data_IF_499354647286
#
_entry.id   IF_499354647286
#
_cell.length_a   1.000
_cell.length_b   1.000
_cell.length_c   1.000
_cell.angle_alpha   90.00
_cell.angle_beta   90.00
_cell.angle_gamma   90.00
#
_symmetry.space_group_name_H-M   'P 1'
#
loop_
_entity.id
_entity.type
_entity.pdbx_description
1 polymer ?
#
# COMPACT_ATOMS: atom_id res chain seq x y z
N UNK A 1 -7.48 -31.67 -28.27
CA UNK A 1 -8.32 -30.73 -27.11
C UNK A 1 -10.23 -31.35 -26.78
N UNK A 2 -9.62 -31.56 -25.42
CA UNK A 2 -11.27 -31.78 -25.48
C UNK A 2 -12.29 -30.84 -24.79
N UNK A 3 -13.43 -30.86 -25.44
CA UNK A 3 -14.18 -29.66 -25.48
C UNK A 3 -14.39 -29.03 -24.22
N UNK A 4 -14.31 -29.66 -22.66
CA UNK A 4 -14.46 -29.26 -21.44
C UNK A 4 -13.20 -28.26 -21.10
N UNK A 5 -11.70 -29.09 -21.63
CA UNK A 5 -10.57 -28.30 -21.34
C UNK A 5 -10.70 -27.12 -22.04
N UNK A 6 -11.02 -27.21 -23.34
CA UNK A 6 -11.03 -26.45 -24.41
C UNK A 6 -12.03 -24.76 -23.64
N UNK A 7 -13.11 -25.07 -23.19
CA UNK A 7 -14.03 -24.27 -22.49
C UNK A 7 -13.30 -23.98 -21.34
N UNK A 8 -12.96 -24.72 -20.34
CA UNK A 8 -12.26 -23.85 -19.22
C UNK A 8 -10.85 -22.98 -19.74
N UNK A 9 -9.73 -23.31 -20.82
CA UNK A 9 -9.13 -22.54 -20.95
C UNK A 9 -9.39 -21.37 -21.94
N UNK A 10 -10.46 -20.74 -22.78
CA UNK A 10 -10.88 -19.59 -23.14
C UNK A 10 -11.71 -19.27 -22.22
N UNK A 11 -12.37 -19.86 -21.32
CA UNK A 11 -12.99 -19.25 -20.00
C UNK A 11 -11.91 -18.23 -18.96
N UNK A 12 -10.36 -18.71 -18.89
CA UNK A 12 -9.70 -18.78 -18.27
C UNK A 12 -8.75 -17.98 -18.97
N UNK A 13 -8.68 -17.78 -20.09
CA UNK A 13 -8.12 -16.44 -20.74
C UNK A 13 -9.17 -15.24 -20.85
N UNK A 14 -10.24 -15.01 -20.65
CA UNK A 14 -10.82 -14.03 -21.23
C UNK A 14 -11.13 -13.24 -19.95
N UNK A 15 -11.26 -14.07 -18.51
CA UNK A 15 -11.01 -13.39 -17.44
C UNK A 15 -9.76 -12.74 -17.18
N UNK A 16 -8.56 -13.83 -17.29
CA UNK A 16 -7.06 -12.48 -17.08
C UNK A 16 -6.67 -11.32 -18.71
N UNK A 17 -7.77 -11.85 -19.57
CA UNK A 17 -7.58 -10.22 -20.66
C UNK A 17 -8.03 -9.16 -19.95
N UNK A 18 -9.41 -9.85 -19.42
CA UNK A 18 -10.12 -8.48 -18.88
C UNK A 18 -9.92 -8.00 -17.70
N UNK A 19 -8.73 -8.68 -16.91
CA UNK A 19 -8.28 -7.94 -15.71
C UNK A 19 -6.90 -7.05 -16.46
N UNK A 20 -6.70 -7.48 -17.59
CA UNK A 20 -4.90 -6.42 -18.26
C UNK A 20 -6.13 -5.21 -18.46
N UNK A 21 -7.21 -5.23 -19.08
CA UNK A 21 -7.65 -4.51 -19.91
C UNK A 21 -8.20 -3.06 -18.94
N UNK A 22 -8.77 -3.73 -17.41
CA UNK A 22 -9.28 -2.66 -16.88
C UNK A 22 -8.01 -2.01 -16.17
N UNK A 23 -7.07 -3.00 -15.67
CA UNK A 23 -6.09 -2.06 -14.87
C UNK A 23 -5.31 -1.42 -16.19
N UNK A 24 -5.01 -1.41 -17.50
CA UNK A 24 -4.81 0.19 -18.06
C UNK A 24 -5.81 0.97 -18.38
N UNK A 25 -6.94 0.60 -18.28
CA UNK A 25 -8.07 1.66 -17.86
C UNK A 25 -8.18 2.58 -16.01
N UNK A 26 -7.91 1.46 -15.64
CA UNK A 26 -7.73 2.35 -14.30
C UNK A 26 -6.42 3.04 -13.75
N UNK A 27 -5.30 2.55 -14.63
CA UNK A 27 -4.17 3.80 -14.69
C UNK A 27 -4.17 5.07 -15.63
N UNK A 28 -5.50 5.13 -16.37
CA UNK A 28 -6.01 6.18 -16.92
C UNK A 28 -6.52 7.06 -16.29
N UNK A 29 -7.20 6.35 -15.45
CA UNK A 29 -8.65 7.62 -14.26
C UNK A 29 -7.52 7.04 -12.78
N UNK A 30 -6.50 8.07 -12.84
CA UNK A 30 -6.09 7.78 -11.24
C UNK A 30 -6.42 8.42 -10.38
N UNK A 31 -7.53 9.52 -10.42
CA UNK A 31 -8.35 10.34 -9.39
C UNK A 31 -9.42 9.07 -8.85
N UNK A 32 -9.41 7.58 -9.25
CA UNK A 32 -10.15 6.32 -8.89
C UNK A 32 -9.21 6.11 -7.65
N UNK A 33 -7.94 6.64 -7.23
CA UNK A 33 -7.06 6.01 -6.36
C UNK A 33 -7.23 6.96 -4.90
N UNK A 34 -7.26 6.76 -3.93
CA UNK A 34 -7.76 7.92 -3.20
C UNK A 34 -7.01 7.35 -1.80
N UNK A 35 -5.58 7.76 -1.77
CA UNK A 35 -4.90 7.35 -0.67
C UNK A 35 -5.42 7.93 0.30
N UNK A 36 -5.53 7.49 2.04
CA UNK A 36 -6.24 8.35 2.86
C UNK A 36 -5.77 7.93 4.33
N UNK A 37 -4.63 6.97 4.08
CA UNK A 37 -3.69 6.69 5.58
C UNK A 37 -2.62 5.95 4.88
N UNK A 38 -1.91 6.25 6.02
CA UNK A 38 -0.68 5.08 6.01
C UNK A 38 -0.62 3.91 5.70
N UNK A 39 -0.55 3.07 4.42
CA UNK A 39 -1.13 1.82 4.32
C UNK A 39 -2.24 1.28 3.80
N UNK A 40 -3.07 2.47 3.61
CA UNK A 40 -4.93 2.19 3.04
C UNK A 40 -5.03 3.41 1.86
N UNK A 41 -5.22 2.49 0.34
CA UNK A 41 -5.95 3.48 -0.80
C UNK A 41 -7.32 2.51 -0.73
N UNK A 42 -8.49 3.35 -1.04
CA UNK A 42 -9.16 3.30 -1.88
C UNK A 42 -9.61 3.23 -2.53
N UNK A 43 -10.32 2.54 -3.74
CA UNK A 43 -10.53 2.52 -5.44
C UNK A 43 -11.59 2.24 -5.48
N UNK A 44 -12.09 3.33 -6.65
CA UNK A 44 -13.79 3.45 -7.27
C UNK A 44 -13.35 2.35 -8.41
N UNK A 45 -13.79 1.38 -7.89
CA UNK A 45 -14.11 0.15 -9.01
C UNK A 45 -15.23 0.36 -9.97
N UNK A 46 -15.47 -0.39 -11.33
CA UNK A 46 -16.61 -0.51 -11.68
C UNK A 46 -17.80 -0.51 -11.67
N UNK A 47 -17.94 -1.27 -10.24
CA UNK A 47 -19.31 -1.82 -9.53
C UNK A 47 -19.11 -1.88 -8.24
N UNK A 48 -17.94 -1.62 -7.02
CA UNK A 48 -17.87 -1.34 -6.07
C UNK A 48 -16.23 -1.12 -5.78
N UNK A 49 -16.55 -0.14 -4.80
CA UNK A 49 -15.18 0.13 -4.10
C UNK A 49 -14.41 -0.87 -3.70
N UNK A 50 -13.09 -1.04 -3.52
CA UNK A 50 -12.33 -2.00 -2.72
C UNK A 50 -10.84 -0.94 -1.91
N UNK A 51 -10.53 -1.66 -0.77
CA UNK A 51 -9.42 -1.18 -0.24
C UNK A 51 -8.26 -1.88 -0.52
N UNK A 52 -7.28 -0.87 -0.89
CA UNK A 52 -5.42 -1.64 -0.90
C UNK A 52 -5.18 -1.55 0.45
N UNK A 53 -4.29 -2.54 1.20
CA UNK A 53 -3.89 -2.50 2.29
C UNK A 53 -2.11 -2.88 2.24
N UNK A 54 -1.18 -1.82 2.96
CA UNK A 54 0.11 -2.23 2.62
C UNK A 54 0.24 -3.45 3.73
N UNK A 55 1.06 -4.18 3.63
CA UNK A 55 1.46 -5.25 5.02
C UNK A 55 2.79 -4.55 5.34
N UNK A 56 2.71 -5.16 6.89
CA UNK A 56 3.95 -5.33 7.50
C UNK A 56 5.31 -5.56 6.92
N UNK A 57 5.75 -6.36 5.98
CA UNK A 57 6.44 -6.60 5.10
C UNK A 57 6.38 -5.85 3.54
N UNK A 58 5.57 -4.75 3.24
CA UNK A 58 5.79 -3.45 2.72
C UNK A 58 4.80 -4.08 1.35
N UNK A 59 4.43 -5.30 1.35
CA UNK A 59 3.16 -5.90 0.59
C UNK A 59 1.69 -5.73 -0.22
N UNK A 60 1.73 -4.58 -0.99
CA UNK A 60 0.16 -4.30 -1.20
C UNK A 60 -0.55 -5.59 -1.50
N UNK A 61 -1.63 -5.25 -0.93
CA UNK A 61 -2.86 -6.87 -0.83
C UNK A 61 -4.22 -5.70 -1.54
N UNK A 62 -5.26 -6.32 -1.70
CA UNK A 62 -6.39 -5.60 -2.38
C UNK A 62 -7.70 -6.75 -1.73
N UNK A 63 -8.57 -5.99 -1.51
CA UNK A 63 -9.69 -7.15 -1.08
C UNK A 63 -10.71 -7.68 -2.01
N UNK A 64 -10.51 -7.51 -3.60
CA UNK A 64 -10.98 -7.85 -4.14
C UNK A 64 -11.57 -9.27 -4.35
N UNK A 65 -12.40 -10.10 -5.07
CA UNK A 65 -12.40 -11.64 -5.76
C UNK A 65 -11.08 -11.82 -6.06
N UNK A 66 -10.79 -11.34 -7.28
CA UNK A 66 -9.62 -11.79 -8.13
C UNK A 66 -8.34 -11.97 -7.13
N UNK A 67 -7.99 -11.00 -6.47
CA UNK A 67 -6.99 -11.15 -5.68
C UNK A 67 -6.85 -12.19 -4.65
N UNK A 68 -7.83 -12.38 -4.26
CA UNK A 68 -8.29 -13.49 -3.05
C UNK A 68 -8.06 -14.71 -3.76
N UNK A 69 -8.63 -14.96 -4.84
CA UNK A 69 -9.04 -16.35 -5.87
C UNK A 69 -7.32 -16.46 -6.10
N UNK A 70 -6.78 -15.57 -6.96
CA UNK A 70 -5.31 -15.48 -8.09
C UNK A 70 -3.97 -14.92 -6.80
N UNK A 71 -4.03 -14.88 -5.30
CA UNK A 71 -2.90 -14.77 -4.73
C UNK A 71 -2.36 -13.32 -5.66
N UNK A 72 -2.84 -12.08 -5.11
CA UNK A 72 -3.00 -10.56 -5.57
C UNK A 72 -3.06 -10.13 -7.21
N UNK A 73 -3.13 -11.27 -7.89
CA UNK A 73 -3.42 -10.62 -9.42
C UNK A 73 -4.95 -10.20 -9.69
N UNK A 74 -4.85 -8.66 -9.27
CA UNK A 74 -6.11 -8.20 -10.05
C UNK A 74 -5.92 -6.97 -10.41
N UNK A 75 -6.54 -6.19 -11.37
CA UNK A 75 -6.68 -5.52 -11.92
C UNK A 75 -6.06 -3.92 -11.20
N UNK A 76 -6.89 -3.94 -9.45
CA UNK A 76 -6.69 -2.83 -9.26
C UNK A 76 -5.13 -2.57 -8.62
N UNK A 77 -5.05 -3.68 -7.95
CA UNK A 77 -3.53 -3.85 -7.05
C UNK A 77 -2.09 -3.30 -8.79
N UNK A 78 -2.59 -4.08 -10.31
CA UNK A 78 -1.37 -3.83 -11.17
C UNK A 78 -1.70 -2.04 -11.52
N UNK A 79 -2.75 -1.57 -11.85
CA UNK A 79 -2.91 -0.05 -12.03
C UNK A 79 -2.25 0.84 -10.75
N UNK A 80 -2.83 0.19 -9.32
CA UNK A 80 -2.04 0.92 -8.34
C UNK A 80 -0.32 0.97 -8.59
N UNK A 81 0.75 -0.35 -8.99
CA UNK A 81 2.02 -0.83 -8.55
C UNK A 81 2.34 0.62 -9.90
N UNK A 82 1.38 0.39 -11.19
CA UNK A 82 1.84 1.51 -12.00
C UNK A 82 2.03 3.05 -12.09
N UNK A 83 0.57 3.10 -11.13
CA UNK A 83 0.54 4.62 -10.92
C UNK A 83 1.74 4.86 -9.60
N UNK A 84 1.62 4.29 -8.79
CA UNK A 84 3.44 4.08 -8.10
C UNK A 84 4.25 4.40 -8.86
N UNK A 85 4.54 3.59 -9.51
CA UNK A 85 5.73 3.90 -10.65
C UNK A 85 6.30 4.71 -11.11
N UNK A 86 4.76 5.48 -11.13
CA UNK A 86 4.88 6.75 -12.46
C UNK A 86 4.31 8.09 -11.80
N UNK A 87 4.78 8.23 -10.48
CA UNK A 87 4.29 9.19 -9.41
C UNK A 87 3.17 9.64 -9.64
N UNK A 88 2.07 9.35 -10.04
CA UNK A 88 0.91 9.53 -10.48
C UNK A 88 -0.23 9.48 -9.58
N UNK A 89 -0.42 8.99 -8.00
CA UNK A 89 -1.07 9.55 -6.97
C UNK A 89 -1.24 10.74 -6.58
N UNK A 90 -1.99 11.59 -6.08
CA UNK A 90 -2.00 12.57 -5.14
C UNK A 90 -2.28 11.26 -3.77
N UNK A 91 -1.06 11.59 -3.41
CA UNK A 91 -0.61 11.21 -1.35
C UNK A 91 -0.93 12.10 -0.47
N UNK A 92 -1.67 13.86 -1.23
CA UNK A 92 -1.46 14.77 -0.24
C UNK A 92 -0.47 15.01 0.68
N UNK A 93 -1.17 15.32 1.97
CA UNK A 93 0.23 15.59 3.44
C UNK A 93 0.67 14.15 3.71
N UNK A 94 0.26 12.85 3.36
CA UNK A 94 0.90 11.51 3.43
C UNK A 94 2.18 11.55 3.69
N UNK A 95 2.52 12.15 2.78
CA UNK A 95 4.68 12.49 2.17
C UNK A 95 5.17 13.15 3.35
N UNK A 96 4.49 14.01 3.90
CA UNK A 96 4.73 15.04 5.00
C UNK A 96 5.16 14.79 6.07
N UNK A 97 3.84 13.28 6.70
CA UNK A 97 3.96 13.03 7.86
C UNK A 97 5.70 12.22 7.89
N UNK A 98 5.54 10.97 7.05
CA UNK A 98 6.90 10.70 7.08
C UNK A 98 8.44 11.40 7.05
N UNK A 99 8.21 13.05 6.50
CA UNK A 99 9.31 13.32 6.76
C UNK A 99 9.44 13.68 8.01
N UNK A 100 8.26 14.65 8.33
CA UNK A 100 8.16 14.42 10.23
C UNK A 100 8.83 13.40 11.39
N UNK A 101 7.88 12.18 10.78
CA UNK A 101 8.37 11.45 11.75
C UNK A 101 9.99 10.34 11.55
N UNK A 102 10.33 10.59 10.41
CA UNK A 102 11.41 10.01 9.94
C UNK A 102 12.59 10.88 10.26
N UNK A 103 12.31 12.05 10.27
CA UNK A 103 13.29 13.47 11.33
C UNK A 103 12.72 13.50 12.75
N UNK A 104 11.78 12.55 13.13
CA UNK A 104 11.45 12.20 14.90
C UNK A 104 12.56 11.03 15.25
N UNK A 105 12.66 10.30 13.91
CA UNK A 105 13.02 8.76 14.66
C UNK A 105 14.67 9.18 14.56
N UNK A 106 15.09 9.85 13.88
CA UNK A 106 16.80 10.53 14.24
C UNK A 106 17.15 11.30 15.23
N UNK A 107 15.89 12.13 15.58
CA UNK A 107 16.67 12.97 16.46
C UNK A 107 16.26 12.10 17.72
N UNK A 108 15.30 11.07 17.42
CA UNK A 108 15.35 10.19 19.15
C UNK A 108 16.52 9.21 19.21
N UNK A 109 17.22 9.08 18.07
CA UNK A 109 18.62 8.63 18.57
C UNK A 109 19.83 9.14 19.18
N UNK A 110 19.53 10.69 18.65
CA UNK A 110 20.38 11.49 19.37
C UNK A 110 19.94 11.93 20.97
N UNK A 111 18.51 11.56 21.34
CA UNK A 111 17.94 12.50 22.67
C UNK A 111 19.10 11.10 23.77
N UNK A 112 18.69 9.86 22.86
CA UNK A 112 19.44 9.40 24.42
C UNK A 112 21.14 9.00 24.73
N UNK A 113 22.07 9.76 23.88
CA UNK A 113 23.39 9.68 24.44
C UNK A 113 23.27 11.25 25.57
N UNK A 114 22.42 11.92 25.77
CA UNK A 114 22.35 12.45 26.55
C UNK A 114 21.65 12.55 28.26
N UNK A 115 22.03 11.61 28.48
CA UNK A 115 21.83 11.39 30.21
C UNK A 115 22.70 11.81 30.69
N UNK A 116 22.66 13.19 32.25
CA UNK A 116 23.27 13.31 32.86
C UNK A 116 23.38 12.28 34.24
N UNK A 117 24.70 11.76 34.46
CA UNK A 117 24.81 10.82 35.47
C UNK A 117 24.74 12.21 37.12
N UNK A 118 23.42 12.30 36.84
CA UNK A 118 23.24 12.80 38.89
C UNK A 118 23.45 11.93 39.44
N UNK A 119 24.78 11.99 40.45
CA UNK A 119 25.14 11.04 41.55
C UNK A 119 25.13 11.72 42.79
N UNK A 120 23.81 11.76 43.68
CA UNK A 120 23.93 11.75 45.32
C UNK A 120 24.40 12.39 45.98
N UNK A 121 23.09 13.40 46.66
CA UNK A 121 23.64 13.85 48.30
C UNK A 121 23.77 12.81 48.76
N UNK A 122 24.94 13.61 49.86
CA UNK A 122 24.67 13.00 51.84
C UNK A 122 24.84 14.77 52.61
N UNK A 123 24.10 14.36 53.45
CA UNK A 123 24.39 15.18 55.08
C UNK A 123 25.32 14.32 55.82
N UNK A 124 26.14 15.64 55.99
CA UNK A 124 26.85 15.37 57.13
C UNK A 124 26.78 16.40 58.31
N UNK A 125 26.55 16.21 59.58
CA UNK A 125 26.06 17.06 60.59
C UNK A 125 27.17 17.12 61.43
N UNK A 126 27.97 18.06 61.92
CA UNK A 126 28.90 17.72 62.73
C UNK A 126 30.18 19.81 62.70
#
# INVERSE_FOLDING_TARGET
>A
MDPATHNVVVMLCSASVSQIYKARRYVEEPQRFHPTSEGLVWVEGFNNRHALHRGEDGVWTCDCCHARKYQAYCSHLRAFHELVARDALDWGDLASRQEVERSREEIGVQAVALRPQSGAMRPETG
#
